data_IF_374321793183
#
_entry.id   IF_374321793183
#
_cell.length_a   1.000
_cell.length_b   1.000
_cell.length_c   1.000
_cell.angle_alpha   90.00
_cell.angle_beta   90.00
_cell.angle_gamma   90.00
#
_symmetry.space_group_name_H-M   'P 1'
#
loop_
_entity.id
_entity.type
_entity.pdbx_description
1 polymer ?
#
# COMPACT_ATOMS: atom_id res chain seq x y z
N UNK A 1 -19.46 15.58 15.05
CA UNK A 1 -18.36 14.93 13.93
C UNK A 1 -19.22 14.08 13.01
N UNK A 2 -18.95 13.91 11.82
CA UNK A 2 -19.34 12.98 11.31
C UNK A 2 -18.44 11.71 11.15
N UNK A 3 -18.60 10.62 11.39
CA UNK A 3 -17.97 8.92 11.42
C UNK A 3 -17.45 8.56 9.86
N UNK A 4 -18.10 9.50 9.22
CA UNK A 4 -17.62 9.00 7.67
C UNK A 4 -16.71 10.17 7.12
N UNK A 5 -16.18 9.24 5.91
CA UNK A 5 -14.70 10.50 5.70
C UNK A 5 -15.58 10.83 4.15
N UNK A 6 -15.46 12.28 4.19
CA UNK A 6 -15.72 13.10 3.30
C UNK A 6 -15.15 12.94 1.93
N UNK A 7 -14.53 11.95 0.87
CA UNK A 7 -13.79 12.35 -0.17
C UNK A 7 -14.41 13.73 -1.11
N UNK A 8 -15.51 14.13 -0.99
CA UNK A 8 -15.99 15.51 -2.06
C UNK A 8 -14.69 16.29 -2.52
N UNK A 9 -13.50 16.19 -1.70
CA UNK A 9 -12.70 17.19 -1.84
C UNK A 9 -11.98 16.79 -3.17
N UNK A 10 -11.68 15.31 -3.40
CA UNK A 10 -11.09 14.94 -4.24
C UNK A 10 -12.35 14.24 -5.64
N UNK A 11 -13.69 14.10 -5.63
CA UNK A 11 -14.60 14.53 -6.45
C UNK A 11 -16.02 13.53 -5.74
N UNK A 12 -16.88 14.36 -6.15
CA UNK A 12 -18.55 14.40 -5.42
C UNK A 12 -19.08 13.16 -5.87
N UNK A 13 -18.55 11.65 -6.62
CA UNK A 13 -19.04 10.93 -7.29
C UNK A 13 -18.08 10.59 -8.56
N UNK A 14 -18.30 9.02 -8.80
CA UNK A 14 -18.18 8.69 -10.06
C UNK A 14 -18.86 9.55 -11.25
N UNK A 15 -19.95 9.75 -11.30
CA UNK A 15 -20.54 10.60 -12.45
C UNK A 15 -19.85 12.34 -12.27
N UNK A 16 -19.14 12.44 -11.02
CA UNK A 16 -18.32 14.24 -11.35
C UNK A 16 -17.85 14.22 -12.81
N UNK A 17 -18.09 15.31 -12.90
CA UNK A 17 -17.71 16.04 -14.66
C UNK A 17 -16.34 15.98 -14.48
N UNK A 18 -15.45 16.44 -13.28
CA UNK A 18 -14.21 16.24 -12.92
C UNK A 18 -13.23 14.83 -13.38
N UNK A 19 -13.78 14.19 -12.77
CA UNK A 19 -13.72 12.73 -12.30
C UNK A 19 -13.71 12.01 -13.89
N UNK A 20 -14.20 12.37 -14.95
CA UNK A 20 -14.41 11.70 -16.20
C UNK A 20 -13.58 12.49 -17.11
N UNK A 21 -13.39 14.04 -16.99
CA UNK A 21 -12.74 14.88 -17.60
C UNK A 21 -11.20 14.13 -16.90
N UNK A 22 -10.57 14.01 -15.76
CA UNK A 22 -9.06 13.48 -15.27
C UNK A 22 -9.09 12.20 -16.36
N UNK A 23 -10.16 11.25 -16.61
CA UNK A 23 -10.34 9.61 -16.68
C UNK A 23 -9.39 10.10 -17.95
N UNK A 24 -10.11 11.27 -19.24
CA UNK A 24 -9.46 11.11 -20.30
C UNK A 24 -8.48 12.25 -20.37
N UNK A 25 -8.04 12.57 -19.67
CA UNK A 25 -6.52 13.26 -19.25
C UNK A 25 -5.28 11.99 -19.08
N UNK A 26 -5.65 11.11 -18.65
CA UNK A 26 -5.04 9.75 -18.21
C UNK A 26 -4.79 9.08 -20.01
N UNK A 27 -5.84 8.35 -20.54
CA UNK A 27 -5.55 8.12 -21.46
C UNK A 27 -4.56 9.03 -21.99
N UNK A 28 -5.13 10.42 -22.65
CA UNK A 28 -4.50 11.12 -23.33
C UNK A 28 -3.02 11.28 -22.96
N UNK A 29 -2.41 11.19 -21.60
CA UNK A 29 -0.71 11.40 -20.73
C UNK A 29 -0.39 10.22 -21.62
N UNK A 30 -1.02 9.02 -21.64
CA UNK A 30 -0.07 7.69 -21.84
C UNK A 30 -0.22 7.47 -23.45
N UNK A 31 -0.84 8.33 -23.85
CA UNK A 31 -0.73 8.33 -25.76
C UNK A 31 0.83 8.97 -25.91
N UNK A 32 0.51 10.47 -25.09
CA UNK A 32 1.57 11.51 -25.30
C UNK A 32 3.11 10.99 -24.46
N UNK A 33 2.71 10.12 -23.65
CA UNK A 33 3.81 9.34 -23.01
C UNK A 33 4.57 8.26 -23.89
N UNK A 34 3.53 7.86 -25.03
CA UNK A 34 3.94 6.63 -25.85
C UNK A 34 4.62 7.23 -27.34
N UNK A 35 4.20 8.10 -27.53
CA UNK A 35 4.77 8.64 -28.32
C UNK A 35 5.79 9.64 -28.21
N UNK A 36 6.22 10.05 -26.92
CA UNK A 36 7.57 10.87 -26.39
C UNK A 36 9.01 9.50 -26.25
N UNK A 37 8.01 8.31 -25.93
CA UNK A 37 9.22 7.44 -25.45
C UNK A 37 9.53 6.57 -27.25
N UNK A 38 8.43 6.94 -28.16
CA UNK A 38 8.93 6.38 -29.72
C UNK A 38 9.96 7.34 -30.57
N UNK A 39 10.19 8.94 -30.18
CA UNK A 39 10.96 9.29 -30.58
C UNK A 39 12.18 9.72 -29.79
N UNK A 40 12.39 9.13 -28.60
CA UNK A 40 13.94 9.29 -27.98
C UNK A 40 14.88 9.56 -28.45
N UNK A 41 15.28 8.50 -29.48
CA UNK A 41 16.29 9.32 -30.78
C UNK A 41 16.66 10.45 -31.08
N UNK A 42 15.45 11.34 -31.28
CA UNK A 42 15.31 12.82 -31.57
C UNK A 42 15.43 13.45 -30.78
N UNK A 43 15.27 12.91 -29.64
CA UNK A 43 15.65 14.49 -28.58
C UNK A 43 16.95 14.69 -27.84
N UNK A 44 17.41 15.51 -27.72
CA UNK A 44 19.01 15.64 -27.08
C UNK A 44 18.57 15.06 -25.45
N UNK A 45 20.08 14.38 -25.14
CA UNK A 45 19.74 13.88 -23.70
C UNK A 45 18.86 14.48 -22.53
N UNK A 46 19.25 16.13 -22.62
CA UNK A 46 19.13 16.81 -21.73
C UNK A 46 17.23 17.17 -21.40
N UNK A 47 16.88 17.18 -22.76
CA UNK A 47 15.42 17.40 -22.76
C UNK A 47 14.66 16.02 -22.99
N UNK A 48 15.07 15.14 -23.34
CA UNK A 48 14.66 13.70 -23.27
C UNK A 48 14.53 13.23 -21.86
N UNK A 49 15.43 13.75 -20.81
CA UNK A 49 15.65 13.90 -19.37
C UNK A 49 14.70 14.61 -18.78
N UNK A 50 14.44 15.84 -19.06
CA UNK A 50 13.19 17.00 -18.39
C UNK A 50 12.02 16.59 -18.82
N UNK A 51 11.46 16.29 -20.07
CA UNK A 51 10.62 16.22 -20.47
C UNK A 51 9.54 14.57 -20.30
N UNK A 52 10.56 13.26 -19.95
CA UNK A 52 10.53 12.11 -19.21
C UNK A 52 10.12 12.45 -17.67
N UNK A 53 10.76 13.19 -17.05
CA UNK A 53 9.98 13.20 -15.74
C UNK A 53 9.41 14.22 -15.61
N UNK A 54 8.66 14.96 -16.36
CA UNK A 54 7.62 15.93 -16.47
C UNK A 54 6.32 15.05 -16.50
N UNK A 55 6.44 14.01 -17.66
CA UNK A 55 5.57 13.35 -17.93
C UNK A 55 5.37 12.18 -17.13
N UNK A 56 6.31 11.70 -16.36
CA UNK A 56 6.01 10.37 -14.64
C UNK A 56 5.61 11.53 -14.02
N UNK A 57 6.43 12.66 -13.38
CA UNK A 57 4.80 13.79 -12.53
C UNK A 57 3.58 13.33 -12.80
N UNK A 58 3.37 14.46 -14.40
CA UNK A 58 1.91 14.32 -14.27
C UNK A 58 1.25 12.55 -14.12
N UNK A 59 1.86 11.93 -14.71
CA UNK A 59 1.36 10.72 -14.59
C UNK A 59 1.45 9.82 -13.10
N UNK A 60 2.14 10.21 -12.41
CA UNK A 60 1.81 10.12 -10.89
C UNK A 60 0.85 10.59 -10.65
N UNK A 61 0.68 12.31 -10.38
CA UNK A 61 -0.18 12.99 -9.92
C UNK A 61 -1.41 12.82 -10.10
N UNK A 62 -2.07 12.81 -11.74
CA UNK A 62 -3.06 12.39 -12.10
C UNK A 62 -3.66 10.77 -12.00
N UNK A 63 -2.88 9.49 -11.95
CA UNK A 63 -3.08 8.56 -11.71
C UNK A 63 -3.94 8.53 -10.01
N UNK A 64 -2.59 8.83 -9.17
CA UNK A 64 -2.64 8.97 -7.56
C UNK A 64 -3.91 9.26 -7.62
N UNK A 65 -4.65 10.78 -8.14
CA UNK A 65 -5.96 11.01 -7.53
C UNK A 65 -7.14 10.02 -7.95
N UNK A 66 -6.93 9.77 -8.98
CA UNK A 66 -8.05 8.81 -9.62
C UNK A 66 -7.77 7.41 -8.82
N UNK A 67 -6.46 6.65 -8.78
CA UNK A 67 -6.19 5.23 -7.74
C UNK A 67 -6.84 5.74 -6.27
N UNK A 68 -6.85 6.89 -5.86
CA UNK A 68 -6.78 6.79 -3.85
C UNK A 68 -8.53 6.91 -4.24
N UNK A 69 -8.55 8.10 -4.89
CA UNK A 69 -10.42 7.63 -4.84
C UNK A 69 -10.88 6.41 -5.23
N UNK A 70 -11.13 6.18 -5.93
CA UNK A 70 -11.48 4.29 -6.41
C UNK A 70 -11.46 3.64 -5.02
N UNK A 71 -9.94 3.73 -4.74
CA UNK A 71 -9.96 2.63 -3.64
C UNK A 71 -10.34 3.04 -2.29
N UNK A 72 -10.16 4.42 -1.98
CA UNK A 72 -10.69 4.68 -0.77
C UNK A 72 -12.53 4.54 -0.99
N UNK A 73 -13.27 4.60 -2.03
CA UNK A 73 -14.67 3.85 -2.39
C UNK A 73 -14.68 2.85 -1.67
N UNK A 74 -13.95 2.06 -2.86
CA UNK A 74 -14.38 0.58 -2.26
C UNK A 74 -13.32 0.13 -1.30
N UNK A 75 -12.93 0.63 -0.37
CA UNK A 75 -12.08 0.50 1.32
C UNK A 75 -13.05 0.64 2.21
N UNK A 76 -14.17 1.28 1.60
CA UNK A 76 -15.29 2.10 2.24
C UNK A 76 -16.44 1.10 2.29
N UNK A 77 -16.46 0.40 1.33
CA UNK A 77 -16.99 -0.57 1.03
C UNK A 77 -17.04 -1.81 -0.09
N UNK A 78 -16.21 -2.85 0.46
CA UNK A 78 -15.73 -3.95 -0.89
C UNK A 78 -16.82 -4.42 -1.53
N UNK A 79 -18.27 -4.56 -1.19
CA UNK A 79 -19.02 -4.43 -2.51
C UNK A 79 -19.75 -3.24 -3.17
N UNK A 80 -19.02 -2.29 -2.95
CA UNK A 80 -19.15 -1.62 -4.06
C UNK A 80 -18.35 -1.59 -5.72
N UNK A 81 -19.48 -2.81 -6.24
CA UNK A 81 -19.26 -2.98 -7.50
C UNK A 81 -18.82 -1.52 -8.98
N UNK A 82 -19.04 -0.47 -8.18
CA UNK A 82 -18.85 0.64 -9.46
C UNK A 82 -17.57 1.23 -9.13
N UNK A 83 -17.18 1.10 -7.40
CA UNK A 83 -15.37 1.04 -7.15
C UNK A 83 -14.49 0.26 -7.67
N UNK A 84 -14.86 -0.68 -7.69
CA UNK A 84 -14.15 -1.62 -8.21
C UNK A 84 -13.83 -1.91 -9.67
N UNK A 85 -15.01 -1.69 -10.12
CA UNK A 85 -15.05 -1.37 -11.63
C UNK A 85 -14.66 -0.50 -12.35
N UNK A 86 -14.26 0.82 -11.68
CA UNK A 86 -14.13 2.11 -12.20
C UNK A 86 -12.08 2.53 -11.38
N UNK A 87 -11.68 1.48 -10.60
CA UNK A 87 -10.44 1.05 -10.00
C UNK A 87 -9.92 0.63 -11.20
N UNK A 88 -10.38 -0.51 -11.36
CA UNK A 88 -10.08 -1.19 -12.55
C UNK A 88 -9.95 -0.85 -14.07
N UNK A 89 -10.53 -0.02 -14.21
CA UNK A 89 -10.50 0.85 -15.39
C UNK A 89 -9.13 1.70 -15.61
N UNK A 90 -8.70 2.61 -14.54
CA UNK A 90 -7.65 3.63 -14.03
C UNK A 90 -6.76 2.61 -14.27
N UNK A 91 -6.84 1.44 -13.63
CA UNK A 91 -5.54 0.63 -13.70
C UNK A 91 -5.03 0.04 -15.15
N UNK A 92 -6.22 -0.23 -16.11
CA UNK A 92 -5.78 -0.95 -17.24
C UNK A 92 -5.56 0.57 -18.03
N UNK A 93 -5.75 1.72 -17.77
CA UNK A 93 -5.20 2.52 -18.76
C UNK A 93 -4.02 2.75 -18.31
N UNK A 94 -3.10 2.83 -17.11
CA UNK A 94 -2.00 2.86 -16.30
C UNK A 94 -1.23 1.49 -17.18
N UNK A 95 -1.76 0.43 -17.33
CA UNK A 95 -0.59 -0.76 -17.62
C UNK A 95 -0.29 -0.20 -19.25
N UNK A 96 -1.38 0.49 -19.88
CA UNK A 96 -1.03 0.92 -21.04
C UNK A 96 0.14 1.84 -21.51
N UNK A 97 0.52 2.51 -19.99
CA UNK A 97 2.56 3.27 -20.29
C UNK A 97 3.37 2.25 -20.21
N UNK A 98 3.62 1.25 -19.52
CA UNK A 98 4.32 0.25 -18.77
C UNK A 98 5.45 0.03 -20.02
N UNK A 99 5.09 -0.40 -21.18
CA UNK A 99 6.38 -0.36 -22.34
C UNK A 99 6.88 1.16 -22.42
N UNK A 100 6.07 1.78 -22.36
CA UNK A 100 6.79 3.19 -22.82
C UNK A 100 7.42 3.86 -21.95
N UNK A 101 7.31 3.61 -20.46
CA UNK A 101 8.14 3.79 -19.21
C UNK A 101 9.21 3.13 -18.90
N UNK A 102 9.04 1.87 -19.86
CA UNK A 102 10.39 1.15 -19.70
C UNK A 102 11.33 1.67 -20.77
N UNK A 103 10.61 1.77 -22.10
CA UNK A 103 11.35 2.41 -23.46
C UNK A 103 12.32 3.92 -22.73
N UNK A 104 11.56 4.74 -22.20
CA UNK A 104 12.55 5.87 -21.62
C UNK A 104 13.51 5.71 -20.16
N UNK A 105 13.25 4.64 -19.84
CA UNK A 105 14.01 4.16 -18.22
C UNK A 105 15.23 3.94 -18.91
N UNK A 106 14.89 2.64 -20.03
CA UNK A 106 16.43 1.84 -20.41
C UNK A 106 16.81 3.22 -21.52
N UNK A 107 16.04 3.89 -21.75
CA UNK A 107 16.70 4.92 -22.71
C UNK A 107 18.21 6.05 -21.92
N UNK A 108 17.15 6.42 -20.47
CA UNK A 108 18.00 7.20 -19.81
C UNK A 108 18.95 6.01 -19.44
N UNK A 109 18.96 5.04 -19.23
CA UNK A 109 20.69 4.38 -18.42
C UNK A 109 21.63 4.06 -19.46
N UNK A 110 21.29 4.29 -20.51
CA UNK A 110 22.31 4.71 -22.20
C UNK A 110 22.81 5.31 -21.88
N UNK A 111 22.42 6.25 -21.60
CA UNK A 111 23.17 8.25 -21.41
C UNK A 111 24.57 8.18 -20.94
N UNK A 112 25.70 8.53 -21.56
CA UNK A 112 26.79 8.29 -20.85
C UNK A 112 26.72 9.62 -19.64
N UNK A 113 27.49 9.24 -18.91
CA UNK A 113 27.80 10.56 -17.82
C UNK A 113 26.47 10.84 -17.39
N UNK A 114 25.58 9.81 -17.36
CA UNK A 114 24.10 10.47 -16.73
C UNK A 114 24.23 11.36 -15.01
N UNK A 115 25.25 10.86 -14.63
CA UNK A 115 24.92 11.70 -13.35
C UNK A 115 25.55 12.89 -13.41
N UNK A 116 26.17 13.09 -14.22
CA UNK A 116 27.01 14.24 -14.45
C UNK A 116 25.84 15.45 -15.24
N UNK A 117 25.48 15.07 -16.39
CA UNK A 117 24.59 15.37 -16.66
C UNK A 117 23.19 16.24 -16.30
N UNK A 118 22.70 15.52 -15.06
CA UNK A 118 21.65 15.46 -14.31
C UNK A 118 22.72 16.52 -12.93
N UNK A 119 23.83 16.66 -12.83
CA UNK A 119 23.92 17.54 -11.76
C UNK A 119 24.54 18.86 -12.55
N UNK A 120 24.71 18.74 -13.67
CA UNK A 120 24.49 20.19 -14.65
C UNK A 120 23.39 21.31 -14.65
N UNK A 121 22.22 20.37 -14.22
CA UNK A 121 20.96 20.96 -15.06
C UNK A 121 20.20 21.52 -13.50
N UNK A 122 19.68 22.67 -13.08
CA UNK A 122 19.20 23.27 -11.97
C UNK A 122 18.13 22.61 -11.38
N UNK A 123 17.16 22.47 -12.91
CA UNK A 123 16.14 20.83 -12.34
C UNK A 123 16.03 19.70 -12.24
N UNK A 124 16.99 19.10 -12.55
CA UNK A 124 17.21 17.71 -12.57
C UNK A 124 17.96 17.41 -11.88
N UNK A 125 18.88 17.97 -10.82
CA UNK A 125 19.21 17.97 -9.24
C UNK A 125 18.67 17.87 -8.17
N UNK A 126 17.45 17.88 -8.52
CA UNK A 126 16.45 17.65 -7.20
C UNK A 126 15.77 16.15 -8.00
N UNK A 127 16.12 15.78 -9.05
CA UNK A 127 16.05 13.93 -9.52
C UNK A 127 17.01 13.29 -9.17
N UNK A 128 18.23 13.37 -8.58
CA UNK A 128 19.55 12.68 -8.52
C UNK A 128 19.10 11.20 -8.01
N UNK A 129 18.58 10.94 -6.80
CA UNK A 129 17.98 9.89 -6.79
C UNK A 129 17.18 8.73 -7.38
N UNK A 130 16.07 9.55 -8.15
CA UNK A 130 15.27 9.16 -8.84
C UNK A 130 16.25 8.36 -9.98
N UNK A 131 17.12 9.35 -10.98
CA UNK A 131 17.91 8.97 -11.67
C UNK A 131 19.00 7.88 -11.14
N UNK A 132 19.92 7.99 -10.14
CA UNK A 132 20.30 6.62 -9.24
C UNK A 132 19.74 5.35 -9.24
N UNK A 133 18.36 5.35 -9.16
CA UNK A 133 17.44 4.35 -9.09
C UNK A 133 17.23 3.74 -10.36
N UNK A 134 17.16 4.60 -11.10
CA UNK A 134 16.42 4.16 -12.25
C UNK A 134 17.77 3.36 -13.18
N UNK A 135 19.30 3.68 -12.70
CA UNK A 135 20.14 3.20 -13.19
C UNK A 135 20.38 1.61 -12.78
N UNK A 136 20.09 1.71 -11.21
CA UNK A 136 20.16 0.06 -10.52
C UNK A 136 19.46 -0.37 -10.72
N UNK A 137 18.17 0.09 -11.49
CA UNK A 137 16.88 -0.82 -11.68
C UNK A 137 16.55 -1.56 -13.30
N UNK A 138 17.78 -0.47 -13.88
CA UNK A 138 17.80 -0.52 -15.48
C UNK A 138 18.16 -2.26 -15.87
N UNK A 139 18.71 -2.94 -15.30
CA UNK A 139 19.66 -4.36 -15.33
C UNK A 139 18.40 -5.14 -15.25
N UNK A 140 17.29 -4.67 -13.96
CA UNK A 140 15.83 -5.44 -14.10
C UNK A 140 14.85 -5.70 -14.81
N UNK A 141 14.85 -4.63 -16.09
CA UNK A 141 14.14 -4.40 -17.02
C UNK A 141 13.68 -5.17 -18.15
N UNK A 142 12.76 -5.68 -18.60
CA UNK A 142 11.89 -6.60 -19.62
C UNK A 142 12.36 -6.21 -20.92
N UNK A 143 12.56 -4.76 -21.05
CA UNK A 143 12.45 -4.42 -21.90
C UNK A 143 10.79 -3.67 -22.53
N UNK A 144 10.69 -2.60 -23.05
CA UNK A 144 9.24 -1.72 -23.91
C UNK A 144 7.95 -3.24 -23.76
N UNK A 145 8.46 -4.23 -24.34
CA UNK A 145 7.31 -5.49 -25.08
C UNK A 145 7.23 -6.42 -23.23
N UNK A 146 8.11 -6.53 -22.86
CA UNK A 146 7.69 -7.34 -21.33
C UNK A 146 7.41 -6.64 -20.70
N UNK A 147 7.29 -5.55 -20.14
CA UNK A 147 6.75 -4.75 -19.42
C UNK A 147 5.28 -4.77 -19.23
N UNK A 148 5.10 -4.26 -20.61
CA UNK A 148 4.23 -4.21 -21.39
C UNK A 148 2.67 -5.89 -20.89
N UNK A 149 3.51 -6.74 -21.12
CA UNK A 149 2.95 -8.38 -20.82
C UNK A 149 2.80 -8.16 -19.55
N UNK A 150 4.38 -7.70 -18.68
CA UNK A 150 3.97 -8.26 -17.76
C UNK A 150 2.64 -7.58 -16.58
N UNK A 151 2.84 -6.21 -17.23
CA UNK A 151 2.02 -5.36 -16.01
C UNK A 151 0.22 -5.71 -16.94
N UNK A 152 0.13 -6.25 -18.28
CA UNK A 152 -1.26 -6.41 -18.33
C UNK A 152 -1.35 -7.73 -17.47
N UNK A 153 -0.54 -8.65 -17.69
CA UNK A 153 -1.10 -10.14 -16.71
C UNK A 153 -1.05 -9.96 -15.65
N UNK A 154 -0.32 -8.95 -14.94
CA UNK A 154 -0.07 -9.08 -12.92
C UNK A 154 -2.10 -8.57 -12.95
N UNK A 155 -2.59 -7.93 -13.69
CA UNK A 155 -3.96 -7.78 -13.34
C UNK A 155 -4.74 -8.53 -13.38
N UNK A 156 -4.58 -9.22 -14.16
CA UNK A 156 -5.50 -10.93 -13.64
C UNK A 156 -4.65 -11.97 -12.99
N UNK A 157 -3.67 -11.84 -12.84
CA UNK A 157 -2.40 -12.93 -11.74
C UNK A 157 -2.16 -12.08 -10.14
N UNK A 158 -1.62 -11.72 -9.88
CA UNK A 158 -0.88 -11.13 -8.77
C UNK A 158 -2.00 -9.79 -7.84
N UNK A 159 -2.75 -9.40 -8.75
CA UNK A 159 -3.67 -7.98 -8.66
C UNK A 159 -4.76 -8.57 -8.25
N UNK A 160 -5.66 -9.67 -9.17
CA UNK A 160 -6.92 -10.24 -9.14
C UNK A 160 -6.87 -11.47 -7.74
N UNK A 161 -5.71 -11.87 -7.71
CA UNK A 161 -5.88 -12.63 -6.19
C UNK A 161 -5.63 -12.11 -4.35
N UNK A 162 -4.96 -11.00 -5.29
CA UNK A 162 -5.01 -9.92 -3.70
C UNK A 162 -6.43 -9.74 -3.34
N UNK A 163 -7.37 -8.86 -4.12
CA UNK A 163 -8.67 -8.34 -4.73
C UNK A 163 -9.56 -9.54 -3.77
N UNK A 164 -9.50 -10.88 -4.53
CA UNK A 164 -10.15 -12.04 -4.04
C UNK A 164 -9.86 -12.04 -2.60
N UNK A 165 -8.83 -12.39 -2.05
CA UNK A 165 -8.23 -12.42 -0.79
C UNK A 165 -8.85 -11.19 0.14
N UNK A 166 -8.73 -10.40 0.08
CA UNK A 166 -9.30 -9.03 0.49
C UNK A 166 -11.18 -9.31 0.54
N UNK A 167 -11.86 -9.15 -0.69
CA UNK A 167 -12.71 -9.89 -0.44
C UNK A 167 -13.42 -11.11 0.49
N UNK A 168 -12.35 -11.91 0.54
CA UNK A 168 -13.45 -13.51 1.18
C UNK A 168 -13.05 -12.83 2.46
N UNK A 169 -11.60 -12.34 2.94
CA UNK A 169 -11.61 -11.66 4.15
C UNK A 169 -12.67 -10.57 4.85
N UNK A 170 -12.81 -9.81 3.78
CA UNK A 170 -14.11 -8.57 4.10
C UNK A 170 -15.53 -9.25 4.60
N UNK A 171 -15.70 -10.07 3.84
CA UNK A 171 -17.07 -10.79 3.69
C UNK A 171 -17.47 -11.89 4.24
N UNK A 172 -16.08 -12.69 4.81
CA UNK A 172 -16.49 -13.87 5.52
C UNK A 172 -17.51 -14.07 6.78
N UNK A 173 -18.57 -14.44 6.93
CA UNK A 173 -19.34 -14.28 7.85
C UNK A 173 -19.11 -14.86 9.29
N UNK A 174 -18.68 -14.28 10.43
CA UNK A 174 -18.57 -15.27 11.51
C UNK A 174 -19.66 -15.15 12.69
N UNK A 175 -19.82 -16.29 12.87
CA UNK A 175 -21.49 -17.15 13.85
C UNK A 175 -20.61 -16.75 15.42
N UNK A 176 -21.33 -15.43 16.01
CA UNK A 176 -20.71 -15.57 17.42
C UNK A 176 -22.36 -15.43 18.18
N UNK A 177 -22.28 -15.51 19.51
CA UNK A 177 -23.25 -15.46 20.49
C UNK A 177 -24.98 -15.41 20.04
N UNK A 178 -25.36 -16.38 18.46
CA UNK A 178 -26.41 -17.11 18.36
C UNK A 178 -26.72 -15.97 17.30
N UNK A 179 -25.83 -14.88 16.94
CA UNK A 179 -25.44 -13.97 15.51
C UNK A 179 -24.74 -13.92 14.29
N UNK A 180 -24.89 -13.34 13.51
CA UNK A 180 -23.61 -13.28 12.67
C UNK A 180 -22.97 -11.62 12.86
N UNK A 181 -21.77 -11.67 12.82
CA UNK A 181 -20.40 -10.69 12.37
C UNK A 181 -20.19 -10.34 11.44
N UNK A 182 -18.42 -9.62 11.35
CA UNK A 182 -17.55 -9.74 10.03
C UNK A 182 -16.67 -9.92 11.25
N UNK A 183 -15.40 -10.18 10.51
CA UNK A 183 -13.56 -10.54 10.99
C UNK A 183 -13.35 -9.37 11.70
N UNK A 184 -13.24 -7.92 11.21
CA UNK A 184 -12.90 -7.13 12.14
C UNK A 184 -13.45 -6.65 13.58
N UNK A 185 -14.60 -6.87 13.52
CA UNK A 185 -15.58 -6.73 14.67
C UNK A 185 -15.19 -8.13 15.71
N UNK A 186 -14.78 -9.08 15.31
CA UNK A 186 -14.80 -10.39 16.20
C UNK A 186 -13.20 -10.12 17.13
N UNK A 187 -12.33 -9.34 15.89
CA UNK A 187 -11.16 -9.26 16.24
C UNK A 187 -10.88 -8.21 17.13
N UNK A 188 -11.70 -7.26 17.28
CA UNK A 188 -11.57 -6.04 18.18
C UNK A 188 -11.99 -6.36 19.92
N UNK A 189 -12.96 -7.59 19.99
CA UNK A 189 -13.09 -8.88 20.99
C UNK A 189 -11.84 -9.14 21.85
N UNK A 190 -11.16 -9.40 21.03
CA UNK A 190 -9.60 -9.44 21.57
C UNK A 190 -8.77 -8.37 22.47
N UNK A 191 -9.66 -7.38 23.05
CA UNK A 191 -9.69 -6.60 23.80
C UNK A 191 -10.09 -6.33 24.83
N UNK A 192 -11.11 -6.97 24.74
CA UNK A 192 -12.58 -7.06 25.94
C UNK A 192 -11.67 -7.32 27.03
N UNK A 193 -11.90 -6.69 28.07
CA UNK A 193 -11.70 -7.00 29.65
C UNK A 193 -12.08 -8.54 30.25
N UNK A 194 -13.22 -9.10 29.57
CA UNK A 194 -13.77 -10.42 29.80
C UNK A 194 -12.89 -11.64 29.38
N UNK A 195 -11.94 -12.21 29.77
CA UNK A 195 -11.14 -13.56 29.19
C UNK A 195 -12.31 -14.33 28.32
N UNK A 196 -13.53 -14.27 29.13
CA UNK A 196 -14.23 -15.35 28.06
C UNK A 196 -15.14 -14.81 26.69
N UNK A 197 -15.20 -13.75 26.87
CA UNK A 197 -15.29 -12.75 25.48
C UNK A 197 -14.27 -12.89 24.58
N UNK A 198 -13.20 -12.80 24.74
CA UNK A 198 -11.52 -12.99 24.33
C UNK A 198 -11.80 -14.32 23.93
N UNK A 199 -11.77 -15.17 24.65
CA UNK A 199 -11.84 -16.79 24.37
C UNK A 199 -12.97 -17.03 23.01
N UNK A 200 -14.01 -16.61 23.51
CA UNK A 200 -14.73 -17.03 22.66
C UNK A 200 -14.95 -16.13 21.15
N UNK A 201 -14.62 -15.22 21.13
CA UNK A 201 -14.22 -14.16 19.68
C UNK A 201 -12.89 -14.92 18.88
N UNK A 202 -12.16 -15.42 20.02
CA UNK A 202 -10.82 -16.54 18.95
C UNK A 202 -11.25 -17.66 18.61
N UNK A 203 -12.28 -18.37 19.26
CA UNK A 203 -12.52 -19.95 18.36
C UNK A 203 -13.49 -19.44 17.25
N UNK A 204 -14.84 -18.30 17.46
CA UNK A 204 -15.36 -18.18 16.53
C UNK A 204 -14.79 -17.35 15.19
N UNK A 205 -13.43 -16.55 15.25
CA UNK A 205 -12.55 -16.35 14.52
C UNK A 205 -11.63 -17.24 13.63
N UNK A 206 -11.17 -18.31 14.72
CA UNK A 206 -10.67 -19.53 13.53
C UNK A 206 -11.65 -20.57 13.06
N UNK A 207 -12.44 -20.62 13.47
CA UNK A 207 -14.19 -21.59 12.79
C UNK A 207 -14.47 -20.89 11.58
N UNK A 208 -14.31 -19.68 11.34
CA UNK A 208 -14.46 -18.38 10.38
C UNK A 208 -13.55 -18.74 8.97
N UNK A 209 -12.36 -19.16 9.57
CA UNK A 209 -11.69 -19.15 8.33
C UNK A 209 -10.91 -20.62 7.70
N UNK A 210 -12.49 -21.74 8.00
CA UNK A 210 -12.16 -22.91 7.19
C UNK A 210 -13.36 -22.94 5.99
N UNK A 211 -14.18 -21.65 6.05
CA UNK A 211 -14.52 -21.09 4.62
C UNK A 211 -13.89 -20.45 3.57
N UNK A 212 -12.88 -20.09 3.63
CA UNK A 212 -12.05 -19.92 3.10
C UNK A 212 -11.16 -19.72 2.67
N UNK A 213 -10.04 -20.82 3.62
CA UNK A 213 -9.08 -21.02 3.40
C UNK A 213 -8.65 -21.75 2.48
N UNK A 214 -9.04 -22.76 1.54
CA UNK A 214 -8.46 -23.43 0.42
C UNK A 214 -8.51 -22.40 -0.55
N UNK A 215 -9.49 -21.19 -0.80
CA UNK A 215 -9.50 -20.04 -1.38
C UNK A 215 -8.39 -19.20 -1.54
N UNK A 216 -8.40 -18.75 -0.06
CA UNK A 216 -6.66 -18.06 0.77
C UNK A 216 -5.33 -18.70 0.11
N UNK A 217 -5.52 -19.99 -0.03
CA UNK A 217 -4.15 -20.94 -0.24
C UNK A 217 -4.11 -20.90 -1.72
N UNK A 218 -4.80 -20.94 -2.63
CA UNK A 218 -4.79 -20.62 -4.44
C UNK A 218 -4.32 -19.40 -4.62
N UNK A 219 -4.73 -18.40 -3.48
CA UNK A 219 -4.57 -17.05 -4.07
C UNK A 219 -3.31 -16.48 -3.82
N UNK A 220 -2.46 -16.92 -2.68
CA UNK A 220 -1.14 -16.98 -1.78
C UNK A 220 -0.22 -17.68 -3.10
N UNK A 221 -0.41 -19.02 -2.79
CA UNK A 221 0.46 -20.20 -4.06
C UNK A 221 0.47 -19.19 -5.46
N UNK A 222 -0.61 -18.43 -5.87
CA UNK A 222 -0.35 -17.97 -7.48
C UNK A 222 0.38 -16.48 -7.02
N UNK A 223 -0.37 -15.77 -6.55
CA UNK A 223 0.60 -14.46 -6.29
C UNK A 223 2.03 -15.08 -5.85
N UNK A 224 2.66 -15.89 -4.84
CA UNK A 224 3.95 -16.43 -5.12
C UNK A 224 4.68 -17.08 -6.15
N UNK A 225 4.02 -17.49 -7.13
CA UNK A 225 4.63 -17.87 -8.09
C UNK A 225 4.47 -16.71 -8.99
N UNK A 226 3.65 -16.20 -9.28
CA UNK A 226 4.04 -14.60 -10.11
C UNK A 226 5.46 -13.96 -9.26
N UNK A 227 5.82 -13.92 -8.52
CA UNK A 227 6.30 -13.20 -7.96
C UNK A 227 7.90 -14.13 -8.27
N UNK A 228 7.78 -15.25 -7.62
CA UNK A 228 9.32 -15.89 -7.84
C UNK A 228 9.05 -15.80 -9.73
N UNK A 229 8.39 -16.10 -10.52
CA UNK A 229 8.74 -16.26 -12.14
C UNK A 229 9.18 -14.78 -12.50
N UNK A 230 8.68 -13.81 -11.91
CA UNK A 230 9.17 -12.54 -12.45
C UNK A 230 9.99 -12.19 -11.95
N UNK A 231 10.67 -12.53 -10.53
CA UNK A 231 12.39 -12.38 -10.14
C UNK A 231 12.80 -13.01 -11.09
N UNK A 232 13.06 -14.26 -11.62
CA UNK A 232 13.82 -15.12 -12.54
C UNK A 232 14.03 -14.11 -14.13
N UNK A 233 12.54 -13.94 -14.19
CA UNK A 233 12.81 -13.33 -15.73
C UNK A 233 13.28 -11.95 -15.86
N UNK A 234 13.70 -10.83 -14.68
CA UNK A 234 14.32 -10.02 -14.18
C UNK A 234 15.80 -10.22 -13.85
N UNK A 235 16.15 -11.45 -13.37
CA UNK A 235 17.43 -11.80 -13.68
C UNK A 235 17.62 -11.33 -11.94
N UNK A 236 16.95 -11.12 -11.05
CA UNK A 236 16.91 -11.20 -9.62
C UNK A 236 17.13 -12.50 -8.90
N UNK A 237 18.39 -12.58 -8.03
CA UNK A 237 19.12 -13.49 -7.51
C UNK A 237 17.89 -14.54 -6.30
N UNK A 238 16.90 -13.39 -5.81
CA UNK A 238 15.66 -14.35 -4.85
C UNK A 238 14.78 -12.83 -4.91
N UNK A 239 13.54 -13.15 -4.73
CA UNK A 239 12.54 -12.26 -4.21
C UNK A 239 12.78 -10.92 -3.32
N UNK A 240 13.63 -11.84 -2.20
CA UNK A 240 14.49 -10.62 -0.85
C UNK A 240 15.07 -9.48 -2.09
N UNK A 241 15.74 -9.70 -2.66
CA UNK A 241 16.92 -8.84 -3.31
C UNK A 241 15.98 -7.61 -3.44
N UNK A 242 14.83 -8.42 -4.50
CA UNK A 242 14.26 -7.37 -5.37
C UNK A 242 13.22 -6.72 -4.28
N UNK A 243 12.59 -7.25 -3.31
CA UNK A 243 12.09 -6.31 -2.57
C UNK A 243 13.08 -5.17 -1.53
N UNK A 244 14.70 -5.46 -1.35
CA UNK A 244 15.06 -4.79 -1.03
C UNK A 244 15.77 -3.45 -2.07
N UNK A 245 15.71 -3.94 -2.92
CA UNK A 245 15.79 -2.85 -4.25
C UNK A 245 14.49 -1.81 -4.40
N UNK A 246 13.63 -2.45 -4.33
CA UNK A 246 12.14 -1.79 -4.20
C UNK A 246 11.72 -0.89 -3.21
N UNK A 247 12.34 -1.19 -2.22
CA UNK A 247 12.48 -0.60 -1.03
C UNK A 247 13.44 0.51 -0.61
N UNK A 248 14.70 0.74 -1.65
CA UNK A 248 15.94 1.24 -1.43
C UNK A 248 16.40 0.97 -0.06
N UNK A 249 16.36 -0.31 0.53
CA UNK A 249 16.62 -0.81 1.61
C UNK A 249 18.08 -1.68 1.32
N UNK A 250 19.50 -1.72 1.92
CA UNK A 250 20.70 -2.10 2.10
C UNK A 250 20.19 -3.43 2.92
N UNK A 251 20.73 -4.11 2.30
CA UNK A 251 21.07 -6.18 2.95
C UNK A 251 21.59 -5.57 4.35
N UNK A 252 22.46 -5.16 4.85
CA UNK A 252 23.20 -4.91 5.88
C UNK A 252 22.22 -4.00 6.95
N UNK A 253 21.36 -2.59 6.36
CA UNK A 253 20.17 -2.59 7.19
C UNK A 253 19.37 -3.52 7.88
N UNK A 254 18.38 -4.37 6.40
CA UNK A 254 17.63 -5.89 7.13
C UNK A 254 18.30 -5.98 8.05
N UNK A 255 19.28 -6.40 7.92
CA UNK A 255 20.37 -7.34 8.87
C UNK A 255 20.64 -7.13 10.32
N UNK A 256 21.23 -6.01 10.36
CA UNK A 256 20.95 -5.07 11.54
C UNK A 256 19.37 -4.83 12.35
N UNK A 257 18.76 -4.61 11.42
CA UNK A 257 17.22 -4.48 12.07
C UNK A 257 16.50 -6.01 12.80
N UNK A 258 16.97 -7.00 11.55
CA UNK A 258 16.66 -8.63 12.72
C UNK A 258 17.57 -8.86 13.68
N UNK A 259 18.66 -8.42 13.77
CA UNK A 259 19.23 -8.29 14.72
C UNK A 259 19.41 -7.79 15.80
N UNK A 260 18.75 -6.58 15.78
CA UNK A 260 18.26 -5.95 16.84
C UNK A 260 16.83 -7.04 17.79
N UNK A 261 15.96 -6.88 16.42
CA UNK A 261 14.91 -7.46 16.72
C UNK A 261 15.49 -9.16 18.07
N UNK A 262 16.47 -9.93 17.51
CA UNK A 262 16.40 -11.32 18.11
C UNK A 262 17.35 -10.69 19.49
N UNK A 263 17.95 -9.73 19.19
CA UNK A 263 18.18 -9.38 20.98
C UNK A 263 17.58 -9.19 22.09
N UNK A 264 16.88 -8.09 21.44
CA UNK A 264 15.46 -8.11 22.14
C UNK A 264 14.25 -9.10 22.55
N UNK A 265 14.16 -10.22 21.51
CA UNK A 265 13.24 -11.63 21.80
C UNK A 265 13.37 -11.95 23.09
N UNK A 266 14.49 -11.95 24.26
CA UNK A 266 14.07 -12.60 25.59
C UNK A 266 13.47 -11.55 26.45
N UNK A 267 13.63 -10.31 25.92
CA UNK A 267 12.93 -9.65 26.67
C UNK A 267 11.43 -9.46 26.81
N UNK A 268 10.93 -9.68 25.62
CA UNK A 268 9.92 -9.85 24.65
C UNK A 268 9.35 -11.33 25.78
N UNK A 269 10.09 -12.14 25.69
CA UNK A 269 9.86 -13.42 26.61
C UNK A 269 9.50 -13.10 27.75
N UNK A 270 10.09 -12.36 28.15
CA UNK A 270 9.84 -12.31 29.89
C UNK A 270 8.80 -11.29 29.79
N UNK A 271 8.49 -10.61 29.10
CA UNK A 271 6.98 -9.57 29.48
C UNK A 271 5.81 -10.81 29.26
N UNK A 272 5.93 -11.58 28.12
CA UNK A 272 4.46 -12.22 27.87
C UNK A 272 4.39 -13.44 28.80
N UNK A 273 5.39 -13.67 29.71
CA UNK A 273 5.60 -14.73 30.51
C UNK A 273 5.02 -14.18 31.95
N UNK A 274 5.30 -13.18 31.82
CA UNK A 274 5.11 -11.58 33.33
C UNK A 274 3.55 -11.36 33.04
N UNK A 275 2.76 -11.38 31.90
CA UNK A 275 1.54 -10.85 31.37
C UNK A 275 0.70 -12.17 31.36
N UNK A 276 1.19 -13.51 31.14
CA UNK A 276 0.59 -14.55 31.08
C UNK A 276 0.15 -14.80 32.78
N UNK A 277 1.73 -14.60 33.55
CA UNK A 277 1.68 -14.88 35.54
C UNK A 277 0.27 -14.27 35.59
N UNK A 278 0.81 -12.63 35.14
CA UNK A 278 -0.45 -11.99 35.74
C UNK A 278 -2.00 -11.91 35.43
N UNK A 279 -2.79 -12.73 34.40
CA UNK A 279 -3.73 -13.22 34.06
C UNK A 279 -3.94 -14.23 34.25
N UNK A 280 -3.45 -15.33 35.26
CA UNK A 280 -3.63 -16.80 35.78
C UNK A 280 -3.09 -17.72 35.03
N UNK A 281 -2.04 -17.68 34.21
CA UNK A 281 -1.92 -18.92 32.78
C UNK A 281 -0.26 -19.16 33.74
N UNK A 282 -0.36 -20.51 34.19
CA UNK A 282 0.66 -21.21 34.23
C UNK A 282 1.92 -21.55 33.29
N UNK A 283 0.84 -21.83 32.44
CA UNK A 283 1.56 -22.79 30.41
C UNK A 283 2.16 -21.66 29.89
N UNK A 284 2.04 -20.43 30.22
CA UNK A 284 2.24 -19.08 29.27
C UNK A 284 1.31 -18.86 28.54
N UNK A 285 1.26 -17.49 27.53
CA UNK A 285 0.15 -17.06 27.62
C UNK A 285 -0.44 -17.36 26.66
N UNK A 286 -1.78 -17.60 26.45
CA UNK A 286 -2.85 -18.09 25.08
C UNK A 286 -3.33 -16.86 24.35
N UNK A 287 -2.74 -17.25 22.62
CA UNK A 287 -3.01 -16.41 21.82
C UNK A 287 -4.36 -15.43 22.18
N UNK A 288 -5.03 -15.96 22.39
CA UNK A 288 -6.75 -14.87 22.90
C UNK A 288 -6.23 -13.91 23.86
N UNK A 289 -5.17 -14.09 24.72
CA UNK A 289 -4.87 -13.01 25.63
C UNK A 289 -4.12 -12.13 25.85
N UNK A 290 -3.17 -12.36 24.25
CA UNK A 290 -2.38 -11.53 24.04
C UNK A 290 -2.21 -10.16 23.72
N UNK A 291 -3.38 -9.44 23.58
CA UNK A 291 -3.77 -8.50 23.68
C UNK A 291 -4.85 -8.15 24.71
N UNK A 292 -4.52 -8.85 25.91
CA UNK A 292 -5.80 -8.84 26.89
C UNK A 292 -5.54 -7.45 27.87
N UNK A 293 -5.88 -6.51 28.25
CA UNK A 293 -5.55 -5.29 29.00
C UNK A 293 -5.53 -5.57 30.36
N UNK A 294 -4.17 -4.84 30.50
CA UNK A 294 -3.26 -5.20 31.78
C UNK A 294 -3.95 -3.62 32.98
N UNK A 295 -4.75 -3.88 33.91
CA UNK A 295 -4.36 -3.06 34.82
C UNK A 295 -6.41 -2.48 34.41
N UNK A 296 -6.77 -1.63 35.22
CA UNK A 296 -8.19 -1.21 34.76
C UNK A 296 -8.11 0.52 34.26
N UNK A 297 -8.83 0.26 33.80
CA UNK A 297 -9.75 2.04 33.14
C UNK A 297 -10.30 2.29 32.85
N UNK A 298 -11.15 3.17 33.26
CA UNK A 298 -12.38 3.43 33.22
C UNK A 298 -12.98 4.54 31.69
N UNK A 299 -11.80 5.23 31.69
CA UNK A 299 -11.54 6.08 30.31
C UNK A 299 -12.12 5.71 29.36
N UNK A 300 -13.27 6.77 28.61
CA UNK A 300 -13.76 6.79 27.49
C UNK A 300 -13.55 7.98 26.90
N UNK A 301 -12.94 7.94 25.60
CA UNK A 301 -12.63 9.60 24.53
C UNK A 301 -13.26 9.15 23.48
N UNK A 302 -14.07 10.58 23.14
CA UNK A 302 -15.07 10.55 21.92
C UNK A 302 -13.88 11.41 20.78
N UNK A 303 -14.32 11.04 19.86
CA UNK A 303 -13.85 12.23 18.60
C UNK A 303 -13.20 13.31 18.88
N UNK A 304 -14.26 14.13 19.45
CA UNK A 304 -14.03 15.80 19.69
C UNK A 304 -12.86 15.30 21.14
N UNK A 305 -12.68 14.92 21.71
CA UNK A 305 -11.59 14.39 22.70
C UNK A 305 -10.44 14.40 22.16
N UNK A 306 -10.66 13.41 21.50
CA UNK A 306 -9.28 13.36 20.29
C UNK A 306 -8.52 13.88 19.85
N UNK A 307 -9.35 14.80 18.65
CA UNK A 307 -9.09 16.18 18.42
C UNK A 307 -8.09 17.21 19.64
N UNK A 308 -8.98 17.61 20.10
CA UNK A 308 -8.58 18.24 21.36
C UNK A 308 -7.09 17.92 21.97
N UNK A 309 -7.32 16.65 22.12
CA UNK A 309 -5.94 15.87 23.32
C UNK A 309 -5.06 16.16 21.80
N UNK A 310 -4.94 15.68 20.80
CA UNK A 310 -3.83 15.30 19.46
C UNK A 310 -3.54 16.76 19.24
N UNK A 311 -4.59 18.13 19.15
CA UNK A 311 -4.21 19.36 18.67
C UNK A 311 -3.57 20.04 19.95
N UNK A 312 -3.48 19.76 21.18
CA UNK A 312 -2.84 20.31 22.18
C UNK A 312 -1.56 19.64 22.08
N UNK A 313 -0.97 18.33 22.30
CA UNK A 313 -0.26 17.47 22.04
C UNK A 313 0.91 17.64 20.85
N UNK A 314 0.12 17.72 19.69
CA UNK A 314 0.98 18.41 18.66
C UNK A 314 1.53 19.78 18.83
N UNK A 315 0.79 20.86 19.42
CA UNK A 315 1.03 22.57 19.71
C UNK A 315 1.65 22.18 20.80
N UNK A 316 2.30 21.86 21.28
CA UNK A 316 3.76 21.53 22.91
C UNK A 316 4.60 21.52 21.56
N UNK A 317 5.07 21.49 20.09
CA UNK A 317 6.17 20.83 19.66
C UNK A 317 6.07 21.72 18.29
N UNK A 318 5.08 21.52 17.66
CA UNK A 318 4.89 22.47 16.21
C UNK A 318 3.46 22.44 15.77
N UNK A 319 3.54 23.54 15.94
CA UNK A 319 2.12 24.52 15.59
C UNK A 319 1.56 24.26 14.44
N UNK A 320 2.47 24.35 13.23
CA UNK A 320 2.06 24.00 11.50
C UNK A 320 1.43 21.96 11.66
N UNK A 321 2.06 21.38 12.12
CA UNK A 321 1.61 20.19 12.92
C UNK A 321 0.34 19.87 13.52
N UNK A 322 0.21 20.57 14.49
CA UNK A 322 -1.44 21.43 15.08
C UNK A 322 -2.46 21.59 14.36
N UNK A 323 -2.32 22.46 13.43
CA UNK A 323 -3.18 23.11 12.61
C UNK A 323 -3.54 22.43 11.65
N UNK A 324 -2.41 21.59 11.04
CA UNK A 324 -2.70 20.37 10.31
C UNK A 324 -3.53 19.42 11.05
N UNK A 325 -3.43 19.07 11.66
CA UNK A 325 -4.40 18.00 12.51
C UNK A 325 -5.71 18.62 13.06
N UNK A 326 -5.70 19.88 13.34
CA UNK A 326 -6.89 20.11 13.55
C UNK A 326 -7.79 20.41 12.25
N UNK A 327 -7.32 20.76 11.15
CA UNK A 327 -7.64 20.98 9.61
C UNK A 327 -8.30 19.04 9.36
N UNK A 328 -7.68 18.41 9.14
CA UNK A 328 -8.12 16.65 9.18
C UNK A 328 -9.47 16.83 9.84
N UNK A 329 -9.67 17.23 11.05
CA UNK A 329 -10.66 16.95 11.89
C UNK A 329 -11.80 17.84 11.90
N UNK A 330 -11.57 19.04 11.19
CA UNK A 330 -12.78 20.19 11.03
C UNK A 330 -13.42 19.54 9.49
N UNK A 331 -12.31 19.84 8.21
CA UNK A 331 -12.89 18.94 7.19
C UNK A 331 -13.02 17.36 6.65
N UNK A 332 -13.50 16.88 7.81
CA UNK A 332 -13.28 15.30 7.97
C UNK A 332 -12.79 14.42 6.81
N UNK A 333 -11.22 14.45 7.26
CA UNK A 333 -10.74 14.12 5.85
C UNK A 333 -10.81 12.13 6.25
#
# INVERSE_FOLDING_TARGET
MNEVWNLDVIYRGFDDPDFAADMEKLEKLVQDYAAFAGELDKQTPLDGLKKGVALEESLSELSGKLVEYAFLRQSGNTRDAEAGSRLGQVMQILTGAAGAQAQWRGGVSEIPDLMTLVGSDETLKDYTFLFESLLRNSTHLLGSLGEQISAKLSMSGSSAWSDLQEYLTSTVPVSYNGGTTNLSAIRNLAYDPNPAVRKAAYEAELSCYDRIKDAVAFALNSIKLETISDCQLRGYASPLDRTLEKSDMKRETLDAMLGAMEEYMPKFRQYLRAKGKALGHENGLPWYDLFAPMGKSTARYTTEDAKRILVELFSTFDSELADMVARAFDEEW
#
